data_IF_219394439250
#
_entry.id   IF_219394439250
#
_cell.length_a   1.000
_cell.length_b   1.000
_cell.length_c   1.000
_cell.angle_alpha   90.00
_cell.angle_beta   90.00
_cell.angle_gamma   90.00
#
_symmetry.space_group_name_H-M   'P 1'
#
loop_
_entity.id
_entity.type
_entity.pdbx_description
1 polymer ?
#
# COMPACT_ATOMS: atom_id res chain seq x y z
N UNK A 1 -23.89 30.95 1.45
CA UNK A 1 -23.94 29.82 1.21
C UNK A 1 -22.29 29.42 1.70
N UNK A 2 -22.03 28.55 2.28
CA UNK A 2 -21.03 27.48 2.55
C UNK A 2 -20.47 27.09 1.24
N UNK A 3 -19.04 27.31 1.19
CA UNK A 3 -18.79 26.62 -0.13
C UNK A 3 -18.57 24.89 -0.06
N UNK A 4 -19.40 25.00 -0.99
CA UNK A 4 -18.75 23.42 -1.30
C UNK A 4 -17.68 22.74 -1.78
N UNK A 5 -17.01 22.11 -1.21
CA UNK A 5 -15.49 21.53 -1.72
C UNK A 5 -15.93 20.63 -2.64
N UNK A 6 -15.50 20.81 -3.41
CA UNK A 6 -15.98 19.69 -5.00
C UNK A 6 -14.53 18.88 -4.49
N UNK A 7 -14.56 17.81 -4.36
CA UNK A 7 -13.70 16.79 -4.45
C UNK A 7 -13.62 16.53 -6.11
N UNK A 8 -12.68 17.13 -6.63
CA UNK A 8 -11.97 17.23 -8.41
C UNK A 8 -11.22 15.76 -8.31
N UNK A 9 -11.64 14.40 -8.29
CA UNK A 9 -11.02 12.98 -7.93
C UNK A 9 -10.04 12.83 -9.08
N UNK A 10 -9.46 13.33 -10.02
CA UNK A 10 -8.34 13.77 -10.84
C UNK A 10 -6.74 13.41 -10.03
N UNK A 11 -6.83 14.31 -8.79
CA UNK A 11 -5.56 14.80 -7.56
C UNK A 11 -5.90 13.28 -6.37
N UNK A 12 -5.96 12.20 -6.68
CA UNK A 12 -6.03 11.51 -5.68
C UNK A 12 -4.77 10.56 -5.66
N UNK A 13 -4.07 10.22 -4.13
CA UNK A 13 -2.86 9.16 -3.97
C UNK A 13 -3.39 7.92 -3.58
N UNK A 14 -3.61 7.21 -3.85
CA UNK A 14 -4.00 5.50 -3.72
C UNK A 14 -2.79 5.17 -2.52
N UNK A 15 -2.89 4.53 -1.18
CA UNK A 15 -2.51 3.77 -1.24
C UNK A 15 -2.55 2.29 -0.61
N UNK A 16 -1.80 1.22 -0.33
CA UNK A 16 -2.78 -0.19 0.28
C UNK A 16 -1.93 -0.46 1.55
N UNK A 17 -2.25 -0.59 2.26
CA UNK A 17 -1.57 -1.12 3.64
C UNK A 17 -1.95 -2.59 4.21
N UNK A 18 -0.64 -2.72 4.77
CA UNK A 18 -0.55 -3.89 5.42
C UNK A 18 -1.49 -4.48 6.38
N UNK A 19 -2.30 -3.79 6.46
CA UNK A 19 -3.71 -3.99 7.24
C UNK A 19 -5.16 -4.44 6.53
N UNK A 20 -5.05 -4.74 5.51
CA UNK A 20 -5.82 -4.93 4.20
C UNK A 20 -6.53 -4.23 3.57
N UNK A 21 -5.94 -2.73 3.88
CA UNK A 21 -7.05 -1.49 3.40
C UNK A 21 -7.03 -0.93 2.10
N UNK A 22 -7.10 -0.86 1.41
CA UNK A 22 -6.91 0.50 0.51
C UNK A 22 -7.88 1.31 0.37
N UNK A 23 -6.61 2.46 0.59
CA UNK A 23 -7.22 4.12 0.70
C UNK A 23 -6.73 5.00 -0.76
N UNK A 24 -7.63 5.88 -0.79
CA UNK A 24 -7.11 6.83 -1.45
C UNK A 24 -7.46 8.20 -1.01
N UNK A 25 -6.51 9.30 -1.16
CA UNK A 25 -6.35 10.24 -0.33
C UNK A 25 -6.25 11.55 -1.12
N UNK A 26 -6.94 12.96 -1.27
CA UNK A 26 -6.66 14.01 -2.05
C UNK A 26 -5.42 14.68 -1.97
N UNK A 27 -4.81 14.62 -3.28
CA UNK A 27 -3.44 15.42 -3.13
C UNK A 27 -2.73 16.42 -2.13
N UNK A 28 -3.90 17.70 -2.17
CA UNK A 28 -3.68 19.10 -2.13
C UNK A 28 -4.12 19.14 -0.86
N UNK A 29 -5.05 18.13 0.01
CA UNK A 29 -5.16 18.52 1.50
C UNK A 29 -5.03 17.07 2.50
N UNK A 30 -4.46 16.11 1.88
CA UNK A 30 -4.30 15.08 2.66
C UNK A 30 -5.84 14.59 3.25
N UNK A 31 -7.33 14.76 2.56
CA UNK A 31 -8.42 14.04 3.03
C UNK A 31 -8.75 12.18 2.32
N UNK A 32 -9.09 11.78 3.45
CA UNK A 32 -9.13 10.42 2.81
C UNK A 32 -10.68 10.94 1.76
N UNK A 33 -10.93 10.50 1.01
CA UNK A 33 -11.71 10.26 -0.38
C UNK A 33 -12.60 8.97 0.17
N UNK A 34 -12.14 7.88 0.08
CA UNK A 34 -12.70 6.47 0.09
C UNK A 34 -11.53 5.69 0.84
N UNK A 35 -11.90 4.39 1.95
CA UNK A 35 -10.99 3.51 2.26
C UNK A 35 -12.24 2.07 2.03
N UNK A 36 -11.51 1.40 1.62
CA UNK A 36 -11.98 -0.03 1.22
C UNK A 36 -11.10 -1.04 1.31
N UNK A 37 -12.04 -1.85 2.71
CA UNK A 37 -11.11 -3.09 3.41
C UNK A 37 -11.10 -4.75 2.55
N UNK A 38 -10.29 -4.89 1.87
CA UNK A 38 -10.38 -6.14 1.33
C UNK A 38 -10.68 -7.41 1.85
N UNK A 39 -11.81 -7.92 2.02
CA UNK A 39 -12.57 -9.08 3.03
C UNK A 39 -11.88 -9.21 4.69
N UNK A 40 -11.97 -10.46 5.10
CA UNK A 40 -11.30 -10.47 6.17
C UNK A 40 -9.87 -10.69 6.32
N UNK A 41 -9.67 -10.55 5.50
CA UNK A 41 -7.81 -10.94 5.28
C UNK A 41 -7.11 -9.51 6.04
N UNK A 42 -6.87 -9.66 7.18
CA UNK A 42 -5.59 -8.81 7.48
C UNK A 42 -4.27 -8.43 7.21
N UNK A 43 -4.32 -8.09 5.86
CA UNK A 43 -3.07 -8.47 4.82
C UNK A 43 -1.92 -9.17 4.54
N UNK A 44 -0.63 -8.84 4.23
CA UNK A 44 -0.62 -7.84 3.50
C UNK A 44 -1.00 -7.50 1.98
N UNK A 45 -1.43 -6.13 1.64
CA UNK A 45 -1.70 -5.74 0.35
C UNK A 45 -0.74 -5.86 -0.22
N UNK A 46 0.16 -7.14 -0.81
CA UNK A 46 2.07 -7.28 -1.29
C UNK A 46 2.16 -6.04 -2.31
N UNK A 47 1.29 -5.40 -3.30
CA UNK A 47 1.19 -5.18 -4.48
C UNK A 47 -0.15 -4.38 -4.80
N UNK A 48 -0.39 -3.38 -5.54
CA UNK A 48 -1.42 -2.66 -6.08
C UNK A 48 -1.05 -2.30 -7.64
N UNK A 49 -1.64 -2.25 -8.44
CA UNK A 49 -1.66 -1.81 -10.12
C UNK A 49 -2.94 -0.99 -9.92
N UNK A 50 -2.75 0.25 -10.65
CA UNK A 50 -3.93 0.98 -10.73
C UNK A 50 -4.21 0.93 -12.42
N UNK A 51 -5.12 0.40 -13.24
CA UNK A 51 -5.20 0.30 -14.53
C UNK A 51 -6.38 0.84 -14.92
N UNK A 52 -6.50 1.97 -15.99
CA UNK A 52 -8.20 2.74 -16.24
C UNK A 52 -8.34 3.21 -14.94
N UNK A 53 -9.89 3.26 -15.41
CA UNK A 53 -10.85 3.21 -13.52
C UNK A 53 -10.68 1.86 -12.81
N UNK A 54 -9.94 1.31 -12.63
CA UNK A 54 -9.59 0.40 -11.72
C UNK A 54 -8.48 0.34 -10.73
N UNK A 55 -7.90 -0.19 -9.54
CA UNK A 55 -7.45 -0.89 -8.37
C UNK A 55 -7.49 -2.27 -8.69
N UNK A 56 -6.68 -2.84 -8.62
CA UNK A 56 -5.75 -3.99 -8.52
C UNK A 56 -5.07 -3.87 -7.25
N UNK A 57 -5.81 -5.67 -6.91
CA UNK A 57 -4.69 -5.34 -5.16
C UNK A 57 -4.94 -6.72 -5.23
N UNK A 58 -3.66 -7.56 -4.49
CA UNK A 58 -3.65 -9.02 -4.02
C UNK A 58 -3.84 -9.00 -2.80
N UNK A 59 -4.31 -9.95 -2.31
CA UNK A 59 -4.53 -9.87 -0.48
C UNK A 59 -3.94 -11.83 -0.59
N UNK A 60 -3.57 -11.51 0.79
CA UNK A 60 -2.82 -12.71 1.33
C UNK A 60 -3.23 -13.18 3.01
N UNK A 61 -3.28 -13.59 3.46
CA UNK A 61 -3.90 -13.81 5.13
C UNK A 61 -2.75 -12.93 5.98
N UNK A 62 -3.26 -12.59 6.97
CA UNK A 62 -2.66 -11.56 8.28
C UNK A 62 -1.17 -12.67 8.64
N UNK A 63 -1.37 -13.63 9.31
CA UNK A 63 -0.27 -14.49 9.79
C UNK A 63 0.62 -15.47 9.50
N UNK A 64 2.03 -15.30 9.28
CA UNK A 64 2.98 -16.40 8.64
C UNK A 64 2.68 -17.84 9.03
N UNK A 65 1.46 -17.94 9.46
CA UNK A 65 0.55 -19.66 9.60
C UNK A 65 0.45 -19.82 8.35
N UNK A 66 1.55 -20.94 8.09
CA UNK A 66 1.15 -21.84 6.73
C UNK A 66 -0.05 -22.89 7.63
N UNK A 67 -1.47 -22.65 7.45
CA UNK A 67 -2.20 -23.49 8.54
C UNK A 67 -3.78 -22.72 8.28
N UNK A 68 -4.18 -23.37 6.93
CA UNK A 68 -5.61 -23.80 7.42
C UNK A 68 -6.99 -22.63 7.13
N UNK A 69 -7.00 -21.81 5.80
CA UNK A 69 -8.43 -21.79 5.57
C UNK A 69 -8.87 -23.14 4.64
N UNK A 70 -10.18 -22.82 4.92
CA UNK A 70 -10.90 -24.43 4.09
C UNK A 70 -10.86 -24.07 2.69
N UNK A 71 -10.91 -23.22 2.45
CA UNK A 71 -10.53 -22.69 1.08
C UNK A 71 -8.83 -22.04 0.74
N UNK A 72 -8.18 -23.02 -0.66
CA UNK A 72 -7.01 -22.72 -0.44
C UNK A 72 -7.09 -21.25 -1.68
N UNK A 73 -5.56 -20.57 -1.63
CA UNK A 73 -5.16 -19.50 -2.38
C UNK A 73 -5.83 -18.03 -2.18
N UNK A 74 -4.59 -17.30 -2.78
CA UNK A 74 -4.92 -15.81 -2.77
C UNK A 74 -5.98 -15.59 -3.44
N UNK A 75 -6.23 -14.17 -3.22
CA UNK A 75 -7.52 -13.37 -3.74
C UNK A 75 -6.58 -12.21 -4.93
N UNK A 76 -7.30 -11.80 -6.46
CA UNK A 76 -7.14 -10.69 -6.65
C UNK A 76 -8.23 -10.12 -6.75
N UNK A 77 -8.59 -8.97 -6.13
CA UNK A 77 -9.78 -7.92 -6.09
C UNK A 77 -9.54 -7.02 -7.15
N UNK A 78 -10.84 -6.39 -7.78
CA UNK A 78 -10.28 -5.39 -8.46
C UNK A 78 -11.46 -4.07 -7.50
N UNK A 79 -11.33 -3.19 -7.74
CA UNK A 79 -11.85 -1.89 -6.89
C UNK A 79 -12.28 -0.38 -7.89
N UNK A 80 -12.95 0.02 -7.73
CA UNK A 80 -13.65 1.22 -8.58
C UNK A 80 -12.43 2.31 -8.53
N UNK A 81 -11.94 2.97 -9.20
CA UNK A 81 -11.21 3.93 -8.62
C UNK A 81 -11.26 5.29 -7.82
N UNK A 82 -12.46 5.54 -8.45
CA UNK A 82 -13.61 6.69 -7.65
C UNK A 82 -14.05 6.64 -6.61
N UNK A 83 -14.93 5.47 -6.49
CA UNK A 83 -15.05 5.08 -5.45
C UNK A 83 -14.94 4.19 -4.12
N UNK A 84 -13.69 3.81 -4.31
CA UNK A 84 -13.23 2.05 -3.60
C UNK A 84 -14.59 1.27 -3.94
N UNK A 85 -15.17 1.25 -4.15
CA UNK A 85 -16.09 -0.15 -4.73
C UNK A 85 -15.78 -1.44 -5.13
N UNK A 86 -16.05 -2.25 -4.72
CA UNK A 86 -15.42 -3.93 -5.69
C UNK A 86 -16.59 -4.01 -6.78
N UNK A 87 -15.55 -3.93 -7.44
CA UNK A 87 -16.05 -4.22 -8.84
C UNK A 87 -16.27 -5.92 -9.03
N UNK A 88 -14.94 -6.51 -8.56
CA UNK A 88 -15.08 -8.08 -9.04
C UNK A 88 -14.16 -8.47 -8.10
N UNK A 89 -13.81 -9.83 -7.93
CA UNK A 89 -13.12 -10.71 -6.78
C UNK A 89 -13.03 -11.73 -7.59
N UNK A 90 -11.71 -12.42 -7.76
CA UNK A 90 -11.20 -13.66 -8.45
C UNK A 90 -10.33 -14.64 -7.35
N UNK A 91 -10.18 -15.83 -7.20
CA UNK A 91 -9.66 -16.56 -6.23
C UNK A 91 -8.69 -17.52 -7.54
N UNK A 92 -7.13 -17.13 -6.62
CA UNK A 92 -6.26 -17.89 -7.56
C UNK A 92 -5.88 -19.11 -6.87
N UNK A 93 -5.07 -20.05 -7.37
CA UNK A 93 -4.84 -21.23 -6.94
C UNK A 93 -3.53 -21.18 -5.87
N UNK A 94 -2.60 -19.92 -6.32
CA UNK A 94 -1.33 -19.74 -5.44
C UNK A 94 -1.89 -18.73 -3.61
N UNK A 95 -1.04 -19.16 -3.10
CA UNK A 95 -1.50 -18.32 -2.18
C UNK A 95 -0.24 -16.89 -1.96
N UNK A 96 1.15 -17.04 -2.60
CA UNK A 96 1.81 -15.97 -2.37
C UNK A 96 1.35 -15.55 -4.07
N UNK A 97 0.97 -14.55 -3.89
CA UNK A 97 1.10 -13.89 -5.00
C UNK A 97 1.96 -12.38 -5.16
N UNK A 98 2.65 -12.24 -6.26
CA UNK A 98 3.54 -11.34 -6.25
C UNK A 98 3.37 -10.16 -7.57
N UNK A 99 3.44 -9.85 -8.44
CA UNK A 99 3.66 -8.65 -8.96
C UNK A 99 1.83 -8.43 -9.53
N UNK A 100 1.40 -7.48 -10.00
CA UNK A 100 -0.10 -7.18 -10.78
C UNK A 100 0.69 -5.78 -11.75
N UNK A 101 0.28 -6.39 -12.88
CA UNK A 101 0.79 -5.71 -14.23
C UNK A 101 -0.48 -5.46 -14.58
N UNK A 102 -1.02 -3.94 -14.92
CA UNK A 102 -2.46 -3.92 -16.14
C UNK A 102 -1.70 -3.52 -17.30
N UNK A 103 -2.32 -4.21 -18.56
CA UNK A 103 -2.37 -3.53 -20.09
C UNK A 103 -3.52 -4.05 -20.75
N UNK A 104 -3.88 -2.78 -21.54
CA UNK A 104 -5.14 -2.81 -22.15
C UNK A 104 -6.70 -3.69 -21.31
N UNK A 105 -6.88 -4.47 -21.34
CA UNK A 105 -8.25 -5.18 -20.94
C UNK A 105 -7.80 -6.56 -20.03
N UNK A 106 -6.42 -6.60 -19.69
CA UNK A 106 -5.64 -7.64 -18.93
C UNK A 106 -4.63 -6.98 -17.78
N UNK A 107 -5.35 -7.82 -16.72
CA UNK A 107 -4.43 -7.94 -15.40
C UNK A 107 -3.72 -9.04 -15.56
N UNK A 108 -2.29 -9.15 -15.86
CA UNK A 108 -1.76 -10.25 -15.25
C UNK A 108 -1.17 -10.04 -14.13
N UNK A 109 -1.01 -11.30 -13.19
CA UNK A 109 -0.54 -11.59 -12.06
C UNK A 109 0.68 -12.70 -11.81
N UNK A 110 1.76 -12.06 -11.07
CA UNK A 110 2.89 -13.41 -10.60
C UNK A 110 2.42 -13.86 -9.70
N UNK A 111 2.52 -15.00 -9.60
CA UNK A 111 2.47 -16.20 -8.73
C UNK A 111 4.55 -16.58 -8.00
N UNK A 112 4.23 -16.55 -6.72
CA UNK A 112 5.53 -17.31 -6.29
C UNK A 112 5.97 -18.48 -6.82
N UNK A 113 5.18 -19.28 -6.90
CA UNK A 113 5.45 -20.69 -7.69
C UNK A 113 5.53 -21.02 -8.88
N UNK A 114 5.79 -19.47 -9.72
CA UNK A 114 6.35 -19.66 -11.24
C UNK A 114 5.15 -19.56 -12.30
N UNK A 115 3.63 -19.58 -11.63
CA UNK A 115 2.39 -19.24 -12.88
C UNK A 115 2.42 -17.46 -12.76
N UNK A 116 1.82 -17.46 -14.25
CA UNK A 116 1.59 -15.70 -14.51
C UNK A 116 0.27 -16.16 -14.52
N UNK A 117 -0.79 -15.64 -13.94
CA UNK A 117 -2.29 -15.57 -14.31
C UNK A 117 -2.54 -14.12 -15.48
N UNK A 118 -3.36 -14.31 -16.48
CA UNK A 118 -3.70 -13.61 -17.05
C UNK A 118 -5.31 -13.94 -16.89
N UNK A 119 -5.88 -12.47 -16.45
CA UNK A 119 -6.86 -12.12 -15.68
C UNK A 119 -7.97 -11.39 -16.93
N UNK A 120 -8.86 -11.38 -16.86
CA UNK A 120 -9.77 -10.30 -17.68
C UNK A 120 -9.98 -8.93 -16.47
N UNK A 121 -9.97 -7.56 -17.20
CA UNK A 121 -9.76 -6.57 -16.47
C UNK A 121 -10.96 -6.13 -16.05
N UNK A 122 -12.24 -6.32 -17.28
CA UNK A 122 -13.93 -6.15 -17.13
C UNK A 122 -14.32 -6.71 -16.04
N UNK A 123 -14.38 -8.17 -15.84
CA UNK A 123 -14.98 -8.99 -14.80
C UNK A 123 -14.49 -9.85 -14.51
N UNK A 124 -13.06 -10.13 -14.17
CA UNK A 124 -12.20 -10.47 -13.48
C UNK A 124 -11.94 -11.97 -13.24
N UNK A 125 -12.83 -12.27 -15.02
CA UNK A 125 -12.45 -13.84 -15.43
C UNK A 125 -10.78 -14.25 -15.77
N UNK A 126 -10.78 -15.08 -15.04
CA UNK A 126 -9.89 -16.39 -16.06
C UNK A 126 -9.70 -16.71 -16.61
N UNK A 127 -8.79 -15.40 -17.74
CA UNK A 127 -8.39 -16.07 -19.07
C UNK A 127 -6.97 -16.92 -19.34
N UNK A 128 -6.20 -16.89 -18.43
CA UNK A 128 -5.16 -18.11 -18.59
C UNK A 128 -4.16 -18.17 -17.73
N UNK A 129 -3.85 -19.24 -16.78
CA UNK A 129 -2.67 -19.48 -16.36
C UNK A 129 -1.32 -19.96 -17.42
N UNK A 130 -0.18 -19.57 -17.32
CA UNK A 130 0.93 -19.60 -17.90
C UNK A 130 1.99 -20.12 -16.69
N UNK A 131 2.52 -21.68 -16.61
CA UNK A 131 3.94 -21.88 -16.38
C UNK A 131 4.97 -21.98 -16.66
N UNK A 132 6.00 -21.10 -15.71
CA UNK A 132 7.28 -21.51 -15.96
C UNK A 132 7.89 -22.12 -15.46
N UNK A 133 9.34 -22.54 -15.84
CA UNK A 133 10.52 -23.11 -15.23
C UNK A 133 11.10 -21.96 -13.91
N UNK A 134 10.75 -21.03 -13.57
CA UNK A 134 10.99 -20.27 -12.66
C UNK A 134 10.02 -20.19 -11.44
N UNK A 135 10.75 -19.41 -10.60
CA UNK A 135 9.78 -19.30 -9.18
C UNK A 135 10.46 -17.58 -8.88
N UNK A 136 9.69 -17.53 -8.12
CA UNK A 136 9.62 -15.90 -7.24
C UNK A 136 9.70 -14.86 -8.34
N UNK A 137 8.49 -14.95 -9.22
CA UNK A 137 9.02 -14.19 -9.95
C UNK A 137 8.44 -12.89 -9.82
N UNK A 138 8.66 -11.69 -10.28
CA UNK A 138 8.61 -10.45 -10.24
C UNK A 138 7.75 -9.75 -10.89
N UNK A 139 7.50 -8.45 -11.07
CA UNK A 139 7.10 -7.63 -12.10
C UNK A 139 7.30 -7.99 -13.40
N UNK A 140 5.62 -8.24 -14.22
CA UNK A 140 5.79 -8.08 -15.78
C UNK A 140 5.95 -7.09 -16.77
N UNK A 141 7.05 -7.25 -17.62
CA UNK A 141 6.77 -6.31 -18.55
C UNK A 141 6.60 -6.39 -19.41
N UNK A 142 5.31 -5.47 -20.12
CA UNK A 142 4.23 -5.91 -21.45
C UNK A 142 5.08 -5.12 -22.56
N UNK A 143 5.16 -5.63 -23.60
CA UNK A 143 5.12 -4.41 -24.79
C UNK A 143 4.66 -5.14 -26.28
N UNK A 144 3.57 -4.68 -26.74
CA UNK A 144 2.95 -5.48 -27.80
C UNK A 144 2.23 -6.48 -27.30
N UNK A 145 3.01 -7.57 -27.99
CA UNK A 145 2.44 -8.83 -28.31
C UNK A 145 3.56 -9.76 -26.86
N UNK A 146 4.28 -9.31 -26.45
CA UNK A 146 5.51 -9.90 -25.34
C UNK A 146 5.07 -9.36 -23.86
N UNK A 147 4.95 -10.35 -23.01
CA UNK A 147 5.41 -10.56 -21.56
C UNK A 147 6.86 -10.82 -21.41
N UNK A 148 7.71 -9.87 -20.66
CA UNK A 148 9.15 -10.32 -20.38
C UNK A 148 8.62 -10.35 -18.26
N UNK A 149 9.12 -11.45 -17.65
CA UNK A 149 9.45 -11.52 -16.48
C UNK A 149 10.31 -12.34 -16.06
N UNK A 150 10.74 -11.66 -14.98
CA UNK A 150 11.81 -11.85 -14.26
C UNK A 150 11.41 -12.80 -12.65
N UNK A 151 12.39 -13.92 -12.82
CA UNK A 151 12.45 -14.66 -11.28
C UNK A 151 13.72 -15.37 -11.18
N UNK A 152 13.37 -16.26 -10.67
CA UNK A 152 14.25 -17.32 -9.93
C UNK A 152 14.62 -18.88 -10.18
N UNK A 153 15.88 -19.16 -11.10
CA UNK A 153 15.49 -21.02 -11.35
C UNK A 153 16.63 -21.52 -10.13
N UNK A 154 16.13 -22.50 -9.63
CA UNK A 154 16.52 -23.38 -8.97
C UNK A 154 16.75 -25.25 -10.22
N UNK A 155 18.44 -25.06 -9.46
CA UNK A 155 18.22 -26.76 -10.26
C UNK A 155 17.74 -27.79 -9.71
N UNK A 156 16.42 -28.54 -10.99
CA UNK A 156 15.95 -29.49 -9.88
C UNK A 156 16.76 -31.18 -9.56
N UNK A 157 18.08 -30.57 -10.31
CA UNK A 157 18.74 -32.04 -9.99
C UNK A 157 19.93 -31.86 -9.34
N UNK A 158 19.84 -31.01 -8.94
CA UNK A 158 21.36 -30.53 -8.03
C UNK A 158 20.81 -29.20 -6.66
N UNK A 159 20.36 -30.02 -5.48
CA UNK A 159 19.77 -28.61 -4.18
C UNK A 159 20.65 -28.37 -3.76
N UNK A 160 22.28 -28.45 -4.12
CA UNK A 160 23.54 -27.78 -3.64
C UNK A 160 23.96 -26.31 -4.62
N UNK A 161 23.36 -26.32 -5.77
CA UNK A 161 23.10 -25.49 -6.81
C UNK A 161 22.69 -24.55 -6.37
N UNK A 162 23.29 -22.84 -6.33
CA UNK A 162 22.63 -22.19 -5.53
C UNK A 162 21.71 -21.39 -6.81
N UNK A 163 20.94 -20.54 -6.20
CA UNK A 163 19.89 -20.21 -6.99
C UNK A 163 19.96 -19.14 -8.49
N UNK A 164 19.77 -18.92 -9.01
CA UNK A 164 20.15 -18.29 -10.47
C UNK A 164 19.17 -17.53 -10.53
N UNK A 165 19.27 -16.47 -11.59
CA UNK A 165 18.25 -15.04 -12.13
C UNK A 165 18.28 -15.83 -13.55
N UNK A 166 16.46 -15.69 -13.75
CA UNK A 166 15.58 -15.75 -14.65
C UNK A 166 15.32 -15.17 -15.74
N UNK A 167 15.41 -14.84 -16.91
CA UNK A 167 14.31 -13.96 -17.41
C UNK A 167 13.79 -14.65 -18.16
N UNK A 168 12.39 -14.59 -18.44
CA UNK A 168 10.84 -15.52 -19.37
C UNK A 168 10.93 -14.49 -20.63
N UNK A 169 10.68 -14.75 -21.39
CA UNK A 169 9.57 -14.27 -22.80
C UNK A 169 8.87 -15.04 -23.14
N UNK A 170 7.40 -14.38 -22.66
CA UNK A 170 6.24 -15.06 -23.41
C UNK A 170 5.44 -14.16 -24.40
N UNK A 171 4.81 -14.97 -25.55
CA UNK A 171 4.21 -14.56 -26.57
C UNK A 171 2.56 -14.46 -25.93
N UNK A 172 1.71 -13.70 -26.30
CA UNK A 172 0.50 -13.22 -26.15
C UNK A 172 0.01 -13.81 -27.27
N UNK A 173 -0.80 -14.70 -27.59
CA UNK A 173 -1.66 -15.23 -28.64
C UNK A 173 -0.87 -16.62 -29.40
N UNK A 174 0.45 -17.07 -29.11
CA UNK A 174 0.99 -18.33 -29.17
C UNK A 174 -0.01 -19.67 -28.81
N UNK A 175 -0.55 -20.58 -29.77
CA UNK A 175 -0.45 -21.89 -29.34
C UNK A 175 0.75 -22.54 -29.23
N UNK A 176 1.13 -22.51 -27.51
CA UNK A 176 2.38 -23.15 -27.16
C UNK A 176 2.37 -24.56 -28.23
N UNK A 177 3.34 -24.91 -29.19
CA UNK A 177 3.64 -26.06 -29.71
C UNK A 177 5.31 -26.04 -29.29
N UNK A 178 5.33 -26.98 -28.48
CA UNK A 178 6.61 -27.72 -28.04
C UNK A 178 6.85 -26.76 -26.95
N UNK A 179 7.79 -27.45 -25.71
CA UNK A 179 9.09 -26.49 -24.85
C UNK A 179 9.69 -25.47 -25.09
N UNK A 180 9.60 -24.27 -24.75
CA UNK A 180 10.75 -23.08 -25.18
C UNK A 180 11.88 -23.69 -24.80
N UNK A 181 12.63 -23.50 -26.64
CA UNK A 181 14.31 -23.31 -26.11
C UNK A 181 14.83 -21.99 -25.28
N UNK A 182 15.24 -22.48 -23.68
CA UNK A 182 15.77 -21.46 -23.22
C UNK A 182 16.81 -20.77 -23.74
N UNK A 183 16.77 -19.83 -24.52
CA UNK A 183 18.08 -19.25 -24.53
C UNK A 183 18.21 -17.59 -23.43
N UNK A 184 19.00 -18.85 -23.10
CA UNK A 184 19.28 -17.90 -21.63
C UNK A 184 20.61 -17.01 -22.24
N UNK A 185 19.76 -15.41 -22.60
CA UNK A 185 21.21 -14.20 -22.60
C UNK A 185 22.34 -14.35 -21.49
N UNK A 186 22.76 -15.13 -20.81
CA UNK A 186 23.94 -14.79 -19.78
C UNK A 186 24.66 -12.80 -20.59
N UNK A 187 24.60 -12.33 -20.18
CA UNK A 187 25.17 -11.14 -20.67
C UNK A 187 27.11 -11.36 -20.24
N UNK A 188 27.51 -11.39 -20.98
CA UNK A 188 29.26 -12.00 -20.28
C UNK A 188 29.04 -10.49 -19.62
N UNK A 189 30.22 -11.58 -18.61
CA UNK A 189 31.02 -11.11 -17.05
C UNK A 189 31.36 -9.70 -18.21
N UNK A 190 31.16 -8.18 -17.15
CA UNK A 190 31.50 -6.98 -17.91
C UNK A 190 33.20 -7.15 -17.88
N UNK A 191 33.64 -7.16 -18.85
CA UNK A 191 35.16 -7.05 -19.28
C UNK A 191 35.99 -6.01 -18.21
N UNK A 192 36.73 -6.28 -17.70
CA UNK A 192 37.50 -4.87 -16.96
C UNK A 192 37.60 -3.82 -17.46
N UNK A 193 36.77 -3.21 -16.52
CA UNK A 193 37.05 -1.79 -17.45
C UNK A 193 38.57 -0.99 -17.54
N UNK A 194 39.70 -1.43 -18.43
CA UNK A 194 40.42 -0.55 -18.63
C UNK A 194 40.43 0.22 -19.61
N UNK A 195 40.28 1.83 -19.59
CA UNK A 195 40.45 2.83 -20.45
C UNK A 195 39.21 3.32 -21.76
N UNK A 196 38.93 3.86 -20.59
CA UNK A 196 37.65 5.11 -21.26
C UNK A 196 38.29 6.66 -21.28
N UNK A 197 38.17 6.90 -22.38
CA UNK A 197 38.44 8.28 -22.47
C UNK A 197 37.92 9.33 -21.77
N UNK A 198 38.76 10.24 -21.21
CA UNK A 198 38.18 11.73 -20.50
C UNK A 198 37.33 12.16 -20.96
N UNK A 199 36.36 12.45 -20.68
CA UNK A 199 35.09 13.15 -20.59
C UNK A 199 35.46 14.69 -19.75
N UNK A 200 35.31 15.72 -20.38
CA UNK A 200 35.61 16.77 -19.99
C UNK A 200 34.44 17.36 -18.75
N UNK A 201 34.77 17.81 -17.53
CA UNK A 201 34.01 17.99 -16.32
C UNK A 201 32.91 19.04 -17.05
N UNK A 202 31.57 18.98 -16.53
CA UNK A 202 30.32 20.26 -16.72
C UNK A 202 30.52 21.02 -15.25
N UNK A 203 30.61 22.00 -16.07
CA UNK A 203 30.79 23.37 -14.73
C UNK A 203 29.78 23.43 -13.39
N UNK A 204 29.92 23.06 -12.62
CA UNK A 204 29.23 23.12 -10.92
C UNK A 204 28.18 24.51 -11.07
N UNK A 205 27.11 24.59 -11.06
CA UNK A 205 25.96 25.77 -10.68
C UNK A 205 26.61 26.27 -9.63
N UNK A 206 26.60 27.95 -9.52
CA UNK A 206 27.03 29.12 -8.58
C UNK A 206 25.68 28.51 -7.51
N UNK A 207 26.83 28.92 -6.59
CA UNK A 207 26.38 28.88 -5.20
C UNK A 207 25.17 30.18 -4.67
N UNK A 208 23.97 29.83 -4.32
CA UNK A 208 23.07 30.63 -3.58
C UNK A 208 23.45 31.02 -2.73
N UNK A 209 22.88 32.13 -2.31
CA UNK A 209 23.66 32.67 -1.07
C UNK A 209 22.21 33.05 0.24
N UNK A 210 22.49 32.29 0.95
CA UNK A 210 21.30 32.89 2.09
C UNK A 210 21.75 33.57 2.87
N UNK A 211 20.57 34.31 3.28
CA UNK A 211 20.60 35.76 4.10
C UNK A 211 21.04 35.20 5.66
N UNK A 212 21.92 36.54 6.28
CA UNK A 212 22.58 36.23 7.30
C UNK A 212 21.84 36.22 8.72
N UNK A 213 22.08 34.86 9.46
CA UNK A 213 21.80 35.13 11.03
C UNK A 213 22.86 34.96 12.00
N UNK A 214 23.51 36.27 12.48
CA UNK A 214 24.39 35.84 13.36
C UNK A 214 24.30 35.01 14.32
N UNK A 215 26.04 34.42 15.01
CA UNK A 215 26.10 33.57 15.84
C UNK A 215 25.23 32.82 16.83
N UNK A 216 25.77 31.91 17.12
CA UNK A 216 26.70 31.34 18.51
C UNK A 216 27.52 29.97 18.40
N UNK A 217 28.25 29.66 18.83
CA UNK A 217 29.34 28.62 18.32
C UNK A 217 29.08 27.46 19.63
N UNK A 218 29.10 25.49 18.99
CA UNK A 218 30.17 25.18 19.55
C UNK A 218 30.25 23.51 18.88
N UNK A 219 31.51 23.48 18.16
CA UNK A 219 31.48 21.90 17.84
C UNK A 219 33.38 22.13 17.95
N UNK A 220 33.84 21.24 19.02
CA UNK A 220 35.61 21.04 18.26
C UNK A 220 34.89 18.77 18.52
N UNK A 221 34.86 18.46 17.29
CA UNK A 221 36.42 17.31 16.97
C UNK A 221 37.22 16.73 17.16
N UNK A 222 37.13 15.53 17.57
CA UNK A 222 38.35 14.43 18.23
C UNK A 222 39.45 13.94 17.30
N UNK A 223 40.35 13.71 17.48
CA UNK A 223 41.61 13.33 16.38
C UNK A 223 41.90 11.63 16.97
N UNK A 224 42.51 10.70 16.03
CA UNK A 224 42.44 9.28 16.25
C UNK A 224 43.72 9.00 16.67
N UNK A 225 43.44 7.97 16.97
CA UNK A 225 43.76 6.80 18.28
C UNK A 225 45.67 6.44 18.15
N UNK A 226 45.89 6.51 19.22
CA UNK A 226 47.26 5.82 19.44
C UNK A 226 47.42 4.80 20.75
N UNK A 227 48.50 3.39 20.32
CA UNK A 227 47.63 1.74 20.76
C UNK A 227 48.97 1.48 22.23
N UNK A 228 48.41 0.48 22.48
CA UNK A 228 49.24 -0.17 23.41
C UNK A 228 48.64 -0.26 25.14
N UNK A 229 48.03 -1.33 25.49
CA UNK A 229 47.90 -2.18 26.61
C UNK A 229 48.40 -2.15 27.66
N UNK A 230 47.48 -2.34 28.79
CA UNK A 230 47.50 -2.85 30.83
C UNK A 230 46.51 -2.89 31.13
N UNK A 231 46.45 -4.19 31.77
CA UNK A 231 45.85 -4.94 32.79
C UNK A 231 45.56 -4.27 33.93
N UNK A 232 44.11 -4.52 34.09
CA UNK A 232 43.97 -4.74 35.52
C UNK A 232 42.56 -4.87 36.22
N UNK A 233 41.49 -5.58 36.31
CA UNK A 233 40.34 -6.10 37.07
C UNK A 233 38.76 -4.85 37.59
N UNK A 234 37.79 -5.28 37.25
CA UNK A 234 36.45 -5.65 37.24
C UNK A 234 35.85 -4.12 38.04
N UNK A 235 34.41 -4.35 37.96
CA UNK A 235 33.17 -4.93 37.30
C UNK A 235 32.62 -4.00 37.14
N UNK A 236 31.48 -5.26 36.06
CA UNK A 236 30.44 -4.72 35.28
C UNK A 236 29.61 -3.38 35.88
N UNK A 237 29.10 -2.41 35.06
CA UNK A 237 28.49 -1.29 35.24
C UNK A 237 27.49 -1.69 33.55
N UNK A 238 26.14 -1.14 33.69
CA UNK A 238 25.11 -1.42 32.56
C UNK A 238 25.47 -0.28 31.13
N UNK A 239 25.32 -1.00 29.80
CA UNK A 239 24.97 -0.49 29.00
C UNK A 239 24.00 0.54 28.69
N UNK A 240 24.25 1.72 28.26
CA UNK A 240 23.46 2.86 28.24
C UNK A 240 22.42 2.02 27.69
N UNK A 241 21.00 2.21 28.26
CA UNK A 241 20.00 2.03 27.38
C UNK A 241 19.35 2.90 26.08
N UNK A 242 19.12 2.33 24.88
CA UNK A 242 19.17 3.71 23.75
C UNK A 242 18.12 4.48 24.04
N UNK A 243 17.53 5.60 24.06
CA UNK A 243 16.39 6.39 24.24
C UNK A 243 15.36 5.21 23.46
N UNK A 244 14.07 5.77 24.22
CA UNK A 244 12.97 4.68 24.29
C UNK A 244 12.51 5.76 22.79
N UNK A 245 12.13 4.36 21.66
CA UNK A 245 11.04 4.65 20.90
C UNK A 245 10.25 5.36 21.30
N UNK A 246 9.81 6.67 20.65
CA UNK A 246 8.36 7.00 21.15
C UNK A 246 7.61 6.18 20.22
N UNK A 247 6.64 5.28 21.99
CA UNK A 247 5.29 4.74 21.26
C UNK A 247 4.85 4.06 20.22
N UNK A 248 5.20 4.26 18.86
CA UNK A 248 4.01 3.39 17.95
C UNK A 248 2.75 3.35 18.60
N UNK A 249 1.49 4.48 19.65
CA UNK A 249 0.13 4.31 20.11
C UNK A 249 -0.48 3.49 18.99
N UNK A 250 -0.75 2.10 19.15
CA UNK A 250 -2.26 1.97 18.78
C UNK A 250 -3.09 2.49 18.46
N UNK A 251 -3.82 2.93 17.26
CA UNK A 251 -4.99 4.02 17.32
C UNK A 251 -5.77 3.45 18.04
N UNK A 252 -6.54 4.58 18.65
CA UNK A 252 -7.92 3.69 19.21
C UNK A 252 -8.83 3.73 18.00
N UNK A 253 -9.34 2.44 18.66
CA UNK A 253 -10.68 2.30 17.98
C UNK A 253 -11.55 2.41 18.44
N UNK A 254 -12.16 3.22 17.34
CA UNK A 254 -13.96 3.20 18.39
C UNK A 254 -15.18 3.31 16.89
N UNK A 255 -16.50 3.18 17.33
CA UNK A 255 -17.32 2.73 16.44
C UNK A 255 -18.75 3.43 16.33
N UNK A 256 -19.23 3.82 14.75
CA UNK A 256 -19.91 4.41 14.62
C UNK A 256 -21.05 3.32 13.52
N UNK A 257 -22.38 3.75 14.12
CA UNK A 257 -23.15 3.18 12.93
C UNK A 257 -24.61 3.86 12.48
N UNK A 258 -25.19 3.92 10.92
CA UNK A 258 -26.35 4.81 11.00
C UNK A 258 -27.55 3.44 11.89
N UNK A 259 -27.91 4.28 12.60
CA UNK A 259 -28.97 3.48 13.19
C UNK A 259 -30.52 3.18 12.61
N UNK A 260 -31.55 2.32 12.66
CA UNK A 260 -32.16 1.60 12.44
C UNK A 260 -33.45 2.77 11.87
N UNK A 261 -33.91 2.66 10.64
CA UNK A 261 -34.37 3.87 9.90
C UNK A 261 -33.31 4.99 9.26
N UNK A 262 -32.25 4.98 9.23
CA UNK A 262 -31.51 5.80 7.92
C UNK A 262 -31.16 6.80 7.70
N UNK A 263 -31.58 7.55 9.32
CA UNK A 263 -31.52 8.91 9.60
C UNK A 263 -30.87 9.87 10.87
N UNK A 264 -29.93 8.89 11.45
CA UNK A 264 -29.10 9.22 12.46
C UNK A 264 -28.30 8.19 12.58
N UNK A 265 -27.13 8.35 13.56
CA UNK A 265 -25.79 7.59 13.84
C UNK A 265 -26.08 7.43 15.14
N UNK A 266 -26.01 6.12 15.40
CA UNK A 266 -26.08 5.26 16.90
C UNK A 266 -24.18 5.01 17.08
N UNK A 267 -24.19 5.35 18.11
CA UNK A 267 -24.09 6.40 19.15
C UNK A 267 -24.12 7.58 18.27
N UNK A 268 -24.86 8.62 18.80
CA UNK A 268 -25.00 9.98 18.21
C UNK A 268 -23.63 10.72 18.94
N UNK A 269 -23.03 10.50 20.18
CA UNK A 269 -21.68 10.51 20.30
C UNK A 269 -20.62 9.92 21.08
N UNK A 270 -19.39 10.73 20.14
CA UNK A 270 -18.37 9.90 20.62
C UNK A 270 -17.03 10.50 21.49
N UNK A 271 -16.72 10.20 22.34
CA UNK A 271 -15.78 10.12 23.13
C UNK A 271 -14.21 9.76 22.92
N UNK A 272 -12.85 10.14 22.41
CA UNK A 272 -11.88 9.79 22.06
C UNK A 272 -10.26 10.36 22.83
N UNK A 273 -9.26 10.12 23.07
CA UNK A 273 -7.96 11.17 23.22
C UNK A 273 -7.65 11.09 22.06
N UNK A 274 -6.93 12.43 22.44
CA UNK A 274 -6.42 13.04 21.30
C UNK A 274 -5.07 12.19 20.57
N UNK A 275 -4.98 12.52 19.49
CA UNK A 275 -4.04 11.29 18.39
C UNK A 275 -4.47 10.64 17.59
N UNK A 276 -3.89 9.28 16.91
CA UNK A 276 -4.73 8.54 16.26
C UNK A 276 -5.67 7.71 16.48
N UNK A 277 -6.86 7.72 15.57
CA UNK A 277 -8.13 7.32 16.22
C UNK A 277 -8.26 6.90 14.72
N UNK A 278 -9.08 5.60 14.60
CA UNK A 278 -9.30 4.76 13.67
C UNK A 278 -11.00 4.68 14.12
N UNK A 279 -12.23 4.87 13.25
CA UNK A 279 -13.25 5.33 13.40
C UNK A 279 -14.15 4.33 12.80
N UNK A 280 -14.42 2.98 13.27
CA UNK A 280 -15.20 2.01 12.33
C UNK A 280 -16.50 2.64 11.75
N UNK A 281 -16.70 2.90 10.37
CA UNK A 281 -18.14 3.17 10.66
C UNK A 281 -19.33 2.01 10.10
N UNK A 282 -20.15 1.80 10.28
CA UNK A 282 -21.18 0.83 9.75
C UNK A 282 -22.69 1.26 9.67
N UNK A 283 -22.89 1.15 8.14
CA UNK A 283 -23.84 1.05 7.00
C UNK A 283 -24.47 -0.37 6.65
N UNK A 284 -25.98 -0.79 7.90
CA UNK A 284 -26.50 -1.82 7.13
C UNK A 284 -27.78 -1.50 6.54
N UNK A 285 -28.12 -0.30 5.88
CA UNK A 285 -29.12 0.34 5.28
C UNK A 285 -29.17 0.25 3.96
N UNK A 286 -30.24 0.47 3.34
CA UNK A 286 -30.45 0.15 1.82
C UNK A 286 -29.97 1.55 1.36
N UNK A 287 -29.70 2.48 1.56
CA UNK A 287 -29.46 3.76 1.09
C UNK A 287 -27.64 3.96 1.28
N UNK A 288 -26.84 4.45 0.97
CA UNK A 288 -25.69 4.77 1.41
C UNK A 288 -25.65 5.63 1.96
N UNK A 289 -24.20 6.05 2.48
CA UNK A 289 -23.86 7.13 3.86
C UNK A 289 -22.73 7.37 3.62
N UNK A 290 -22.16 8.68 4.16
CA UNK A 290 -21.09 9.08 4.49
C UNK A 290 -20.62 9.20 5.90
N UNK A 291 -19.92 9.28 6.28
CA UNK A 291 -19.08 9.85 7.28
C UNK A 291 -18.03 10.51 7.83
N UNK A 292 -18.67 12.31 7.79
CA UNK A 292 -17.29 13.42 7.49
C UNK A 292 -17.37 13.85 8.72
N UNK A 293 -15.94 14.12 9.25
CA UNK A 293 -15.81 14.89 10.80
C UNK A 293 -15.30 16.16 10.75
N UNK A 294 -16.09 17.12 11.41
CA UNK A 294 -15.83 19.09 11.32
C UNK A 294 -15.33 19.09 12.48
N UNK A 295 -14.24 19.94 12.08
CA UNK A 295 -13.82 21.02 13.22
C UNK A 295 -14.95 21.90 13.35
N UNK A 296 -15.79 21.98 14.94
CA UNK A 296 -16.54 22.71 14.94
C UNK A 296 -16.61 24.22 15.67
N UNK A 297 -14.89 24.76 15.40
CA UNK A 297 -14.58 25.92 15.25
C UNK A 297 -14.40 26.07 14.23
N UNK A 298 -14.42 26.01 13.05
CA UNK A 298 -13.54 26.20 11.62
C UNK A 298 -14.61 25.88 10.46
N UNK A 299 -15.34 24.91 10.91
CA UNK A 299 -15.61 23.85 9.77
C UNK A 299 -14.73 23.43 8.82
N UNK A 300 -13.55 23.36 9.32
CA UNK A 300 -12.84 21.86 8.32
C UNK A 300 -12.98 21.05 8.17
N UNK A 301 -13.02 19.61 7.30
CA UNK A 301 -12.84 18.90 7.49
C UNK A 301 -11.92 18.34 7.96
N UNK A 302 -11.87 17.26 9.29
CA UNK A 302 -10.49 16.77 9.94
C UNK A 302 -10.76 15.06 9.37
N UNK A 303 -11.66 15.12 8.66
CA UNK A 303 -11.58 13.75 8.37
C UNK A 303 -13.02 13.03 6.91
N UNK A 304 -13.22 12.33 6.32
CA UNK A 304 -13.84 11.83 5.49
C UNK A 304 -13.70 10.35 5.48
N UNK A 305 -15.51 9.92 5.81
CA UNK A 305 -15.79 7.77 5.05
C UNK A 305 -16.10 8.03 4.04
N UNK A 306 -15.62 7.23 2.98
CA UNK A 306 -16.72 7.26 1.54
C UNK A 306 -18.66 7.02 2.14
N UNK A 307 -18.89 7.45 0.84
CA UNK A 307 -20.58 6.98 0.90
C UNK A 307 -20.26 5.27 0.81
N UNK A 308 -20.90 4.57 1.34
CA UNK A 308 -21.07 3.10 1.29
C UNK A 308 -21.83 2.62 2.05
N UNK A 309 -22.52 1.17 1.61
CA UNK A 309 -22.92 0.15 2.10
C UNK A 309 -22.23 -0.67 2.98
N UNK A 310 -22.32 -1.11 4.25
CA UNK A 310 -21.56 -1.76 4.96
C UNK A 310 -20.55 -1.18 5.75
N UNK A 311 -19.29 -1.59 5.90
CA UNK A 311 -18.65 -0.97 6.89
C UNK A 311 -16.97 -0.51 6.39
N UNK A 312 -16.95 0.75 7.10
CA UNK A 312 -15.70 1.38 6.57
C UNK A 312 -14.78 2.18 7.61
N UNK A 313 -13.45 2.23 7.41
CA UNK A 313 -12.77 2.60 8.47
C UNK A 313 -11.98 4.01 8.07
N UNK A 314 -12.39 5.27 9.25
CA UNK A 314 -11.79 6.40 8.82
C UNK A 314 -10.74 6.45 9.96
N UNK A 315 -9.30 6.50 9.45
CA UNK A 315 -8.79 6.84 10.33
C UNK A 315 -7.72 8.39 10.32
N UNK A 316 -7.76 8.85 11.52
CA UNK A 316 -7.80 10.50 11.64
C UNK A 316 -6.95 10.31 12.78
N UNK A 317 -5.76 11.68 12.56
CA UNK A 317 -5.31 12.34 13.70
C UNK A 317 -5.95 13.49 14.22
N UNK A 318 -6.48 13.54 15.33
CA UNK A 318 -7.24 14.82 16.26
C UNK A 318 -6.84 15.73 16.83
N UNK A 319 -6.68 16.52 17.00
CA UNK A 319 -5.53 17.70 18.20
C UNK A 319 -7.23 17.46 19.18
N UNK A 320 -7.04 17.74 20.24
CA UNK A 320 -7.46 17.83 21.73
C UNK A 320 -8.68 19.23 21.18
N UNK A 321 -10.24 18.85 21.34
CA UNK A 321 -11.44 19.59 20.81
C UNK A 321 -12.44 19.26 20.74
N UNK A 322 -13.70 20.10 20.23
CA UNK A 322 -14.99 19.80 19.65
C UNK A 322 -15.20 19.63 18.19
N UNK A 323 -15.03 18.20 17.68
CA UNK A 323 -15.89 18.18 16.21
C UNK A 323 -17.48 17.88 16.58
N UNK A 324 -18.12 17.37 15.25
CA UNK A 324 -19.19 17.16 14.79
C UNK A 324 -19.27 16.04 13.57
N UNK A 325 -19.85 14.81 13.41
CA UNK A 325 -19.57 14.24 12.50
C UNK A 325 -20.97 14.58 11.73
N UNK A 326 -21.30 14.36 10.43
CA UNK A 326 -22.06 14.71 9.55
C UNK A 326 -22.06 13.45 8.82
N UNK A 327 -23.41 13.31 7.99
CA UNK A 327 -23.51 12.64 6.55
C UNK A 327 -23.97 13.66 6.18
N UNK A 328 -22.77 13.93 4.61
CA UNK A 328 -23.09 14.77 3.97
C UNK A 328 -24.21 15.08 2.95
N UNK A 329 -24.63 13.67 2.46
CA UNK A 329 -25.65 13.46 2.09
C UNK A 329 -26.95 13.72 2.29
N UNK A 330 -27.17 13.37 3.82
CA UNK A 330 -28.37 13.74 4.72
C UNK A 330 -27.80 14.70 5.59
N UNK A 331 -27.35 15.73 5.32
CA UNK A 331 -27.12 16.71 5.93
C UNK A 331 -28.67 17.27 6.34
N UNK A 332 -29.26 17.48 5.44
CA UNK A 332 -30.65 18.17 5.46
C UNK A 332 -31.57 17.31 6.14
N UNK A 333 -31.71 16.39 6.92
CA UNK A 333 -32.34 15.31 7.42
C UNK A 333 -31.73 15.52 8.59
N UNK A 334 -30.62 16.16 9.29
CA UNK A 334 -30.28 16.38 10.47
C UNK A 334 -29.00 15.36 11.23
N UNK A 335 -28.66 14.14 9.74
CA UNK A 335 -28.15 13.05 10.44
C UNK A 335 -26.31 13.65 10.82
N UNK A 336 -26.32 14.24 12.35
CA UNK A 336 -25.40 14.48 12.53
C UNK A 336 -25.07 14.11 14.20
N UNK A 337 -23.66 14.15 14.27
CA UNK A 337 -23.28 13.19 16.05
C UNK A 337 -22.21 14.49 16.42
N UNK A 338 -22.40 14.45 17.48
CA UNK A 338 -20.85 15.05 18.41
C UNK A 338 -19.75 14.27 18.57
N UNK A 339 -18.47 14.64 18.54
CA UNK A 339 -17.07 14.07 18.81
C UNK A 339 -16.25 14.63 19.59
N UNK A 340 -15.94 14.45 20.93
CA UNK A 340 -15.18 15.24 21.80
C UNK A 340 -13.51 14.36 22.19
N UNK A 341 -13.02 15.03 21.92
CA UNK A 341 -11.42 14.79 21.71
C UNK A 341 -10.61 15.54 22.83
N UNK A 342 -10.82 14.58 24.00
CA UNK A 342 -9.91 15.12 25.21
C UNK A 342 -8.22 14.66 25.28
#
# INVERSE_FOLDING_TARGET
>A
SPARVRLDHEDAVVAAGSDGVVRAVGIDDGVQLWASRLGNFGGPVTQFAVGGDAIYATTTKPDGSAGVSPEPGGELVALDSETGEQRWQLRLDEHELGAITTTNDLVLVAGASGSVYAVSADDGSLLRTIETDATDLSGVAVADTRLVVAGSMRDPTDADAGVRPAVITLELGAKQQGSPELSVDVPDEPDSVSDAPATNPVPAPAPVRPPSSDSNTNRPTTPPADDSTGDSDAPDTPGTTPEPDEPNEEPQVVAVAVAAGGTAFDPDSLDVAAGPVTIRFTNEEAAAHDFTIFDAEDDKVAGSGPVVKGYTYLDVVLAPGTYRFESIEHADDGMSGTLVVT
#
